data_IF_594778121986
#
_entry.id   IF_594778121986
#
_cell.length_a   1.000
_cell.length_b   1.000
_cell.length_c   1.000
_cell.angle_alpha   90.00
_cell.angle_beta   90.00
_cell.angle_gamma   90.00
#
_symmetry.space_group_name_H-M   'P 1'
#
loop_
_entity.id
_entity.type
_entity.pdbx_description
1 polymer ?
#
# COMPACT_ATOMS: atom_id res chain seq x y z
N UNK A 1 -14.85 -3.30 7.80
CA UNK A 1 -13.82 -3.59 9.02
C UNK A 1 -14.55 -2.18 9.94
N UNK A 2 -14.61 -2.56 11.09
CA UNK A 2 -14.76 -1.39 12.26
C UNK A 2 -13.52 -0.66 12.82
N UNK A 3 -12.63 -1.33 12.78
CA UNK A 3 -11.47 -1.30 13.03
C UNK A 3 -10.20 -1.49 12.39
N UNK A 4 -9.04 -1.12 12.18
CA UNK A 4 -8.03 -1.19 11.74
C UNK A 4 -6.56 -1.49 12.24
N UNK A 5 -6.06 -2.50 12.76
CA UNK A 5 -4.72 -3.27 13.38
C UNK A 5 -3.92 -2.54 12.88
N UNK A 6 -2.53 -3.21 13.17
CA UNK A 6 -1.49 -2.93 13.07
C UNK A 6 -0.23 -3.54 12.44
N UNK A 7 -1.33 -4.52 11.73
CA UNK A 7 -0.58 -5.78 11.31
C UNK A 7 -1.39 -5.65 9.77
N UNK A 8 0.37 -6.15 8.72
CA UNK A 8 -0.38 -5.94 7.33
C UNK A 8 -0.35 -7.59 6.55
N UNK A 9 -1.55 -7.78 6.08
CA UNK A 9 -1.47 -8.96 5.22
C UNK A 9 -0.51 -8.23 4.05
N UNK A 10 0.26 -8.73 3.22
CA UNK A 10 1.42 -8.68 1.69
C UNK A 10 0.86 -9.58 0.59
N UNK A 11 0.23 -9.25 -0.18
CA UNK A 11 0.41 -9.91 -1.71
C UNK A 11 1.16 -8.95 -2.54
N UNK A 12 2.53 -10.11 -2.62
CA UNK A 12 3.21 -9.81 -3.73
C UNK A 12 2.63 -9.68 -5.18
N UNK A 13 3.69 -8.82 -6.25
CA UNK A 13 3.19 -8.62 -7.54
C UNK A 13 2.01 -7.86 -7.60
N UNK A 14 1.07 -7.40 -7.22
CA UNK A 14 0.00 -6.68 -6.80
C UNK A 14 0.01 -5.05 -6.83
N UNK A 15 -0.64 -4.43 -7.16
CA UNK A 15 -1.22 -2.43 -6.56
C UNK A 15 -2.66 -2.27 -7.16
N UNK A 16 -3.03 -1.37 -6.60
CA UNK A 16 -3.91 -0.56 -6.99
C UNK A 16 -3.57 0.47 -7.92
N UNK A 17 -3.95 0.77 -9.12
CA UNK A 17 -3.93 1.70 -10.23
C UNK A 17 -4.84 2.69 -9.91
N UNK A 18 -3.67 4.01 -9.62
CA UNK A 18 -4.19 5.18 -9.46
C UNK A 18 -4.80 5.70 -7.97
N UNK A 19 -4.72 5.37 -7.39
CA UNK A 19 -5.65 5.76 -5.67
C UNK A 19 -4.38 5.93 -4.89
N UNK A 20 -3.32 6.60 -5.35
CA UNK A 20 -1.86 6.61 -4.10
C UNK A 20 -2.70 8.23 -3.57
N UNK A 21 -2.85 7.80 -2.66
CA UNK A 21 -2.91 9.43 -1.75
C UNK A 21 -1.71 10.23 -1.02
N UNK A 22 -0.68 9.55 -0.55
CA UNK A 22 0.83 9.91 -0.30
C UNK A 22 1.08 8.82 -1.04
N UNK A 23 2.66 9.62 -2.07
CA UNK A 23 3.94 8.84 -2.11
C UNK A 23 5.32 9.06 -1.99
N UNK A 24 5.46 8.50 -1.24
CA UNK A 24 7.19 8.40 -0.47
C UNK A 24 8.54 7.61 -1.44
N UNK A 25 9.25 8.45 -1.58
CA UNK A 25 10.31 8.16 -2.41
C UNK A 25 11.66 8.05 -1.56
N UNK A 26 12.33 6.85 -2.21
CA UNK A 26 13.67 6.57 -1.14
C UNK A 26 13.56 6.21 0.49
N UNK A 27 12.31 5.14 0.41
CA UNK A 27 12.01 4.92 1.94
C UNK A 27 11.61 3.76 2.21
N UNK A 28 12.11 2.97 3.07
CA UNK A 28 12.13 1.23 3.38
C UNK A 28 10.97 1.06 3.07
N UNK A 29 10.56 -0.42 3.41
CA UNK A 29 8.47 -1.19 3.71
C UNK A 29 8.65 -0.93 5.05
N UNK A 30 9.66 -0.81 5.98
CA UNK A 30 9.12 -0.57 7.27
C UNK A 30 8.78 0.67 7.38
N UNK A 31 9.27 1.97 6.65
CA UNK A 31 9.14 3.18 6.98
C UNK A 31 7.36 3.52 6.34
N UNK A 32 7.21 3.01 5.05
CA UNK A 32 5.75 3.11 4.23
C UNK A 32 4.53 2.35 5.31
N UNK A 33 4.89 1.05 5.98
CA UNK A 33 3.99 0.60 7.66
C UNK A 33 4.39 1.90 8.11
N UNK A 34 5.04 2.26 8.87
CA UNK A 34 4.86 3.19 9.65
C UNK A 34 4.56 4.51 9.76
N UNK A 35 4.32 5.18 8.33
CA UNK A 35 3.85 6.05 7.65
C UNK A 35 2.31 6.03 7.57
N UNK A 36 1.91 4.91 7.26
CA UNK A 36 0.36 4.48 6.81
C UNK A 36 -0.38 4.06 8.36
N UNK A 37 0.53 3.42 9.28
CA UNK A 37 -0.21 3.11 10.73
C UNK A 37 -0.22 4.56 11.72
N UNK A 38 0.54 5.68 10.73
CA UNK A 38 0.73 7.16 12.25
C UNK A 38 -0.22 8.24 11.04
N UNK A 39 -0.85 7.61 10.42
CA UNK A 39 -1.57 8.78 9.55
C UNK A 39 -2.83 9.09 10.06
N UNK A 40 -2.81 10.49 9.74
CA UNK A 40 -4.11 11.39 10.50
C UNK A 40 -4.90 11.86 9.63
N UNK A 41 -4.67 12.11 8.34
CA UNK A 41 -5.31 13.10 7.31
C UNK A 41 -6.51 12.00 6.88
N UNK A 42 -6.36 10.74 6.89
CA UNK A 42 -7.39 9.64 6.37
C UNK A 42 -6.62 8.39 7.09
N UNK A 43 -7.69 7.35 7.17
CA UNK A 43 -7.09 6.47 7.51
C UNK A 43 -6.66 5.61 6.44
N UNK A 44 -5.26 5.50 6.72
CA UNK A 44 -4.72 4.44 5.89
C UNK A 44 -5.15 2.77 5.89
N UNK A 45 -5.31 2.57 4.93
CA UNK A 45 -5.75 0.80 4.60
C UNK A 45 -4.89 0.00 4.10
N UNK A 46 -4.41 0.45 2.84
CA UNK A 46 -2.87 -0.51 2.48
C UNK A 46 -2.15 0.99 1.91
N UNK A 47 -0.69 0.04 1.87
CA UNK A 47 -0.10 0.56 1.13
C UNK A 47 0.55 -0.27 0.12
N UNK A 48 1.50 0.61 -1.27
CA UNK A 48 2.34 -0.53 -2.30
C UNK A 48 3.94 -0.59 -1.77
N UNK A 49 4.65 -0.91 -1.94
CA UNK A 49 5.87 -0.95 -1.98
C UNK A 49 6.80 -1.50 -3.23
N UNK A 50 7.82 -0.98 -3.97
CA UNK A 50 8.10 -1.42 -4.78
C UNK A 50 10.19 -0.76 -4.97
N UNK A 51 10.46 -1.08 -5.94
CA UNK A 51 11.53 -0.08 -6.86
C UNK A 51 11.42 0.19 -8.13
N UNK A 52 10.83 1.30 -8.64
CA UNK A 52 11.07 2.08 -9.87
C UNK A 52 12.72 2.94 -10.04
N UNK A 53 12.96 2.21 -11.42
CA UNK A 53 14.08 2.95 -11.58
C UNK A 53 15.95 3.28 -10.31
N UNK A 54 15.90 1.81 -9.41
CA UNK A 54 16.41 1.87 -8.61
C UNK A 54 16.35 2.70 -7.18
N UNK A 55 14.87 3.43 -7.28
CA UNK A 55 14.51 4.13 -5.96
C UNK A 55 13.39 3.64 -5.52
N UNK A 56 13.57 2.98 -4.03
CA UNK A 56 12.36 3.17 -3.25
C UNK A 56 11.18 3.17 -3.17
N UNK A 57 9.76 3.15 -3.65
CA UNK A 57 8.85 3.86 -3.98
C UNK A 57 7.72 3.18 -2.55
N UNK A 58 6.93 4.09 -1.97
CA UNK A 58 5.78 3.85 -1.08
C UNK A 58 4.62 4.60 -1.50
N UNK A 59 3.52 4.15 -1.68
CA UNK A 59 2.26 4.70 -2.01
C UNK A 59 1.60 4.41 -1.00
N UNK A 60 0.37 5.04 0.01
CA UNK A 60 -0.38 4.95 0.37
C UNK A 60 -1.75 4.97 -0.13
N UNK A 61 -2.60 4.51 0.59
CA UNK A 61 -4.34 4.49 0.07
C UNK A 61 -5.55 4.27 1.42
N UNK A 62 -6.58 5.22 0.81
CA UNK A 62 -7.05 4.57 2.24
C UNK A 62 -8.70 3.43 0.99
N UNK A 63 -8.28 3.15 0.23
CA UNK A 63 -9.17 1.93 -0.62
C UNK A 63 -8.27 0.63 -0.26
N UNK A 64 -8.82 -0.39 -0.37
CA UNK A 64 -8.82 -1.92 -0.94
C UNK A 64 -8.57 -2.36 -2.20
N UNK A 65 -8.36 -3.32 -2.37
CA UNK A 65 -8.73 -3.80 -4.08
C UNK A 65 -10.24 -4.49 -3.75
N UNK A 66 -10.44 -4.38 -2.57
CA UNK A 66 -12.37 -4.80 -2.88
C UNK A 66 -13.27 -3.71 -3.46
N UNK A 67 -12.71 -2.01 -2.86
CA UNK A 67 -12.85 -0.72 -3.24
C UNK A 67 -13.20 -0.24 -4.50
N UNK A 68 -11.89 -0.63 -5.16
CA UNK A 68 -11.44 -1.03 -6.97
C UNK A 68 -11.21 -2.15 -7.21
N UNK A 69 -11.54 -2.95 -7.44
CA UNK A 69 -11.70 -4.51 -8.13
C UNK A 69 -11.19 -4.10 -10.05
N UNK A 70 -11.45 -3.06 -10.49
CA UNK A 70 -11.02 -2.99 -12.11
C UNK A 70 -9.77 -2.70 -11.90
N UNK A 71 -9.30 -1.66 -11.25
CA UNK A 71 -7.92 -1.35 -10.86
C UNK A 71 -7.03 -1.89 -9.89
N UNK A 72 -7.31 -3.75 -9.47
CA UNK A 72 -6.35 -4.68 -9.19
C UNK A 72 -5.83 -5.09 -10.24
N UNK A 73 -4.55 -5.17 -9.98
CA UNK A 73 -3.33 -5.51 -10.91
C UNK A 73 -2.67 -6.61 -10.22
N UNK A 74 -2.45 -7.62 -11.52
CA UNK A 74 -0.74 -8.33 -10.83
C UNK A 74 -0.13 -8.21 -12.25
N UNK A 75 0.84 -7.51 -11.67
CA UNK A 75 2.23 -7.51 -12.59
C UNK A 75 3.33 -8.00 -11.60
N UNK A 76 3.70 -9.10 -12.04
CA UNK A 76 5.41 -10.16 -12.02
C UNK A 76 6.58 -9.00 -12.60
N UNK A 77 6.33 -7.96 -13.92
CA UNK A 77 7.27 -7.12 -14.28
C UNK A 77 8.03 -6.59 -13.33
N UNK A 78 7.39 -5.55 -12.78
CA UNK A 78 6.99 -4.99 -11.84
C UNK A 78 7.67 -5.52 -10.22
N UNK A 79 7.94 -4.68 -9.39
CA UNK A 79 8.49 -5.02 -7.99
C UNK A 79 7.85 -5.17 -6.80
N UNK A 80 6.03 -4.07 -7.55
CA UNK A 80 5.70 -3.03 -6.21
C UNK A 80 4.87 -5.18 -5.42
N UNK A 81 4.64 -4.55 -4.42
CA UNK A 81 3.85 -5.77 -3.01
C UNK A 81 2.95 -4.59 -3.07
N UNK A 82 1.59 -5.28 -2.85
CA UNK A 82 0.81 -4.75 -1.89
C UNK A 82 0.26 -5.08 -0.38
N UNK A 83 -0.22 -4.61 0.27
CA UNK A 83 -0.10 -4.65 1.62
C UNK A 83 -0.87 -4.19 2.52
N UNK A 84 -2.14 -5.18 2.75
CA UNK A 84 -3.64 -4.30 3.52
C UNK A 84 -3.27 -4.59 5.15
N UNK A 85 -4.10 -3.83 5.84
CA UNK A 85 -3.83 -3.25 6.64
C UNK A 85 -5.03 -4.61 7.26
N UNK A 86 -4.83 -5.60 8.91
CA UNK A 86 -5.47 -5.79 8.98
C UNK A 86 -6.92 -5.35 9.67
N UNK A 87 -7.66 -6.28 9.79
CA UNK A 87 -9.19 -5.86 10.02
C UNK A 87 -9.07 -6.42 11.63
N UNK A 88 -9.19 -5.40 12.89
CA UNK A 88 -9.65 -5.93 14.48
C UNK A 88 -11.26 -6.45 14.33
#
# INVERSE_FOLDING_TARGET
CTTYGDNFLKVAYHFIHGYNQDTFLGVSEEDCKFLCLNRTSYICRTFEFGQYQGVNECYLSSITSLDAPSEWYYDPDHSYSYYQRDCD
#
